data_IF_183944118061
#
_entry.id   IF_183944118061
#
_cell.length_a   1.000
_cell.length_b   1.000
_cell.length_c   1.000
_cell.angle_alpha   90.00
_cell.angle_beta   90.00
_cell.angle_gamma   90.00
#
_symmetry.space_group_name_H-M   'P 1'
#
loop_
_entity.id
_entity.type
_entity.pdbx_description
1 polymer ?
#
# COMPACT_ATOMS: atom_id res chain seq x y z
N UNK A 1 -8.13 -16.75 3.58
CA UNK A 1 -6.38 -16.50 4.26
C UNK A 1 -5.91 -17.35 4.81
N UNK A 2 -4.52 -17.94 3.92
CA UNK A 2 -3.45 -18.31 4.36
C UNK A 2 -2.56 -17.85 5.35
N UNK A 3 -2.41 -18.65 6.71
CA UNK A 3 -2.11 -18.27 8.34
C UNK A 3 -0.29 -17.69 8.10
N UNK A 4 0.13 -17.64 6.41
CA UNK A 4 1.77 -17.09 6.21
C UNK A 4 1.42 -15.98 6.50
N UNK A 5 2.46 -15.03 6.62
CA UNK A 5 2.25 -13.63 6.68
C UNK A 5 2.73 -13.06 5.46
N UNK A 6 4.01 -14.05 5.11
CA UNK A 6 4.68 -13.66 3.90
C UNK A 6 4.21 -14.05 2.44
N UNK A 7 3.50 -15.17 2.73
CA UNK A 7 2.32 -15.58 1.21
C UNK A 7 1.41 -14.51 1.26
N UNK A 8 0.60 -13.37 2.00
CA UNK A 8 -0.07 -12.99 2.11
C UNK A 8 0.59 -11.50 2.12
N UNK A 9 2.06 -11.23 2.33
CA UNK A 9 2.98 -10.12 1.60
C UNK A 9 3.19 -10.09 0.19
N UNK A 10 3.77 -11.11 0.11
CA UNK A 10 3.59 -11.67 -1.65
C UNK A 10 2.62 -11.21 -2.65
N UNK A 11 1.63 -11.79 -1.76
CA UNK A 11 0.08 -11.45 -2.51
C UNK A 11 -0.37 -9.84 -2.70
N UNK A 12 0.01 -9.62 -1.98
CA UNK A 12 -0.12 -7.97 -1.47
C UNK A 12 0.65 -7.04 -2.84
N UNK A 13 1.70 -7.14 -3.02
CA UNK A 13 2.40 -6.98 -3.62
C UNK A 13 2.66 -7.00 -5.06
N UNK A 14 2.24 -8.60 -5.53
CA UNK A 14 2.14 -8.84 -6.71
C UNK A 14 0.43 -8.17 -7.53
N UNK A 15 -0.25 -8.15 -6.67
CA UNK A 15 -1.89 -7.55 -6.93
C UNK A 15 -1.20 -5.52 -7.27
N UNK A 16 -0.45 -5.15 -6.11
CA UNK A 16 -0.41 -3.69 -6.31
C UNK A 16 0.85 -3.49 -7.66
N UNK A 17 1.59 -4.51 -7.90
CA UNK A 17 2.54 -4.33 -8.85
C UNK A 17 1.68 -4.25 -10.28
N UNK A 18 0.85 -5.49 -10.37
CA UNK A 18 -0.37 -5.70 -11.17
C UNK A 18 -1.06 -4.41 -11.85
N UNK A 19 -1.22 -3.96 -10.75
CA UNK A 19 -2.33 -3.48 -10.44
C UNK A 19 -1.76 -1.42 -11.26
N UNK A 20 -0.27 -1.27 -10.38
CA UNK A 20 0.20 -0.03 -10.99
C UNK A 20 0.96 -0.36 -12.54
N UNK A 21 1.35 -1.84 -12.81
CA UNK A 21 1.06 -2.14 -14.51
C UNK A 21 -0.07 -1.76 -15.35
N UNK A 22 -0.97 -1.60 -14.71
CA UNK A 22 -2.65 -1.51 -15.60
C UNK A 22 -2.51 -0.15 -15.45
N UNK A 23 -1.92 0.43 -14.23
CA UNK A 23 -2.66 1.81 -14.60
C UNK A 23 -1.91 2.65 -14.66
N UNK A 24 -0.37 2.55 -15.44
CA UNK A 24 0.74 2.83 -15.52
C UNK A 24 0.85 2.67 -17.47
N UNK A 25 0.54 1.66 -17.48
CA UNK A 25 0.53 1.14 -18.85
C UNK A 25 -0.86 1.35 -19.82
N UNK A 26 -1.97 1.34 -18.86
CA UNK A 26 -3.20 1.54 -19.89
C UNK A 26 -3.14 2.75 -20.53
N UNK A 27 -2.65 3.86 -20.30
CA UNK A 27 -2.95 5.56 -21.04
C UNK A 27 -2.04 5.53 -22.34
N UNK A 28 -0.72 4.35 -22.41
CA UNK A 28 -0.69 3.99 -23.44
C UNK A 28 -1.05 3.48 -24.59
N UNK A 29 -2.58 2.88 -24.19
CA UNK A 29 -3.03 2.18 -25.29
C UNK A 29 -4.53 2.49 -25.36
N UNK A 30 -4.84 3.68 -24.72
CA UNK A 30 -6.45 4.33 -25.11
C UNK A 30 -5.96 5.56 -25.36
N UNK A 31 -6.86 6.37 -26.07
CA UNK A 31 -6.55 7.76 -26.77
C UNK A 31 -6.39 8.46 -25.81
N UNK A 32 -5.97 10.15 -25.73
CA UNK A 32 -6.09 10.81 -24.69
C UNK A 32 -7.76 11.42 -24.71
N UNK A 33 -8.50 11.30 -25.57
CA UNK A 33 -10.32 11.81 -25.55
C UNK A 33 -11.07 10.64 -24.78
N UNK A 34 -10.29 9.14 -24.48
CA UNK A 34 -11.38 8.07 -23.77
C UNK A 34 -11.07 8.11 -21.98
N UNK A 35 -9.79 8.58 -21.38
CA UNK A 35 -9.91 8.08 -20.42
C UNK A 35 -10.10 9.44 -18.97
N UNK A 36 -10.60 10.55 -19.61
CA UNK A 36 -10.96 11.80 -19.49
C UNK A 36 -11.67 11.38 -18.01
N UNK A 37 -13.09 11.62 -17.63
CA UNK A 37 -13.81 10.39 -16.19
C UNK A 37 -13.53 9.58 -16.10
N UNK A 38 -12.85 8.74 -16.46
CA UNK A 38 -12.49 7.10 -16.15
C UNK A 38 -11.22 6.90 -15.39
N UNK A 39 -9.97 7.36 -15.63
CA UNK A 39 -8.67 8.02 -15.22
C UNK A 39 -9.15 8.44 -13.44
N UNK A 40 -9.42 9.36 -13.12
CA UNK A 40 -9.66 9.60 -11.47
C UNK A 40 -10.92 8.42 -10.78
N UNK A 41 -11.58 7.68 -11.31
CA UNK A 41 -12.86 6.93 -10.97
C UNK A 41 -11.73 5.71 -10.84
N UNK A 42 -11.26 5.27 -12.01
CA UNK A 42 -10.36 4.47 -11.85
C UNK A 42 -9.32 4.23 -10.54
N UNK A 43 -8.42 5.28 -11.01
CA UNK A 43 -7.75 5.53 -9.25
C UNK A 43 -8.31 6.14 -8.00
N UNK A 44 -9.40 6.40 -7.91
CA UNK A 44 -9.89 6.67 -6.52
C UNK A 44 -10.59 5.28 -6.63
N UNK A 45 -10.95 4.13 -7.14
CA UNK A 45 -11.40 2.86 -6.87
C UNK A 45 -10.44 2.10 -6.31
N UNK A 46 -9.35 1.59 -6.67
CA UNK A 46 -8.09 1.12 -6.81
C UNK A 46 -7.57 1.58 -5.38
N UNK A 47 -7.41 2.85 -4.70
CA UNK A 47 -7.12 4.01 -3.97
C UNK A 47 -7.97 3.51 -2.55
N UNK A 48 -9.34 3.36 -2.73
CA UNK A 48 -10.59 2.98 -1.60
C UNK A 48 -10.15 1.42 -1.57
N UNK A 49 -10.00 0.70 -2.36
CA UNK A 49 -9.75 -1.03 -2.25
C UNK A 49 -8.47 -1.03 -1.42
N UNK A 50 -7.19 -0.25 -1.45
CA UNK A 50 -6.17 -0.35 -0.90
C UNK A 50 -6.79 0.00 0.47
N UNK A 51 -7.21 0.80 0.82
CA UNK A 51 -7.44 1.50 1.62
C UNK A 51 -8.29 0.67 3.06
N UNK A 52 -9.12 -0.42 2.30
CA UNK A 52 -9.82 -0.93 2.81
C UNK A 52 -9.04 -2.19 3.23
N UNK A 53 -8.39 -2.89 2.25
CA UNK A 53 -7.64 -4.18 2.46
C UNK A 53 -6.36 -3.49 3.88
N UNK A 54 -5.84 -2.29 4.19
CA UNK A 54 -4.73 -1.66 4.89
C UNK A 54 -6.14 -1.68 6.51
N UNK A 55 -6.62 -0.78 6.29
CA UNK A 55 -8.38 -0.83 7.35
C UNK A 55 -8.40 -1.77 7.56
N UNK A 56 -8.60 -3.38 7.18
CA UNK A 56 -8.52 -4.53 7.64
C UNK A 56 -7.47 -4.96 7.96
N UNK A 57 -6.26 -5.00 7.32
CA UNK A 57 -4.90 -5.14 8.49
C UNK A 57 -4.49 -4.19 9.70
N UNK A 58 -4.71 -3.34 9.40
CA UNK A 58 -4.27 -2.59 10.44
C UNK A 58 -5.20 -2.03 11.88
N UNK A 59 -6.24 -1.75 11.21
CA UNK A 59 -7.43 -1.35 12.52
C UNK A 59 -8.30 -2.98 13.05
N UNK A 60 -8.61 -3.62 12.09
CA UNK A 60 -9.49 -4.71 12.76
C UNK A 60 -8.95 -5.40 13.91
N UNK A 61 -7.60 -5.74 13.96
CA UNK A 61 -7.47 -6.35 15.08
C UNK A 61 -6.73 -5.86 16.57
N UNK A 62 -6.31 -4.49 16.45
CA UNK A 62 -6.79 -3.37 17.39
C UNK A 62 -8.02 -3.26 17.50
N UNK A 63 -8.88 -2.85 17.31
CA UNK A 63 -10.41 -2.70 17.53
C UNK A 63 -11.11 -3.38 17.68
N UNK A 64 -10.80 -5.18 17.45
CA UNK A 64 -10.99 -6.00 18.19
C UNK A 64 -10.75 -6.07 19.74
N UNK A 65 -9.16 -5.93 19.58
CA UNK A 65 -8.60 -6.07 21.51
C UNK A 65 -9.55 -4.91 22.01
N UNK A 66 -9.94 -3.78 21.39
CA UNK A 66 -10.20 -2.26 22.18
C UNK A 66 -12.14 -2.76 22.50
N UNK A 67 -12.62 -3.93 21.78
CA UNK A 67 -14.05 -3.79 22.03
C UNK A 67 -14.30 -4.74 22.84
N UNK A 68 -12.76 -6.19 23.49
CA UNK A 68 -12.66 -7.14 24.24
C UNK A 68 -12.08 -6.70 25.24
N UNK A 69 -11.85 -4.95 25.28
CA UNK A 69 -12.10 -4.44 27.01
C UNK A 69 -10.26 -4.09 27.12
N UNK A 70 -9.37 -4.53 26.36
CA UNK A 70 -8.15 -4.38 26.41
C UNK A 70 -7.37 -3.27 25.49
N UNK A 71 -8.36 -2.24 26.22
CA UNK A 71 -8.23 -0.48 25.48
C UNK A 71 -6.42 0.12 25.14
N UNK A 72 -5.50 -0.25 26.01
CA UNK A 72 -4.13 0.20 26.52
C UNK A 72 -3.45 -0.99 25.26
N UNK A 73 -3.49 -2.36 25.11
CA UNK A 73 -2.90 -3.24 23.95
C UNK A 73 -3.65 -2.80 22.92
N UNK A 74 -4.57 -2.82 22.30
CA UNK A 74 -5.19 -2.04 21.28
C UNK A 74 -4.58 -1.17 20.79
N UNK A 75 -4.41 -0.08 21.45
CA UNK A 75 -3.80 1.45 21.07
C UNK A 75 -2.10 0.98 20.77
N UNK A 76 -1.78 0.27 21.52
CA UNK A 76 -0.47 -0.31 21.55
C UNK A 76 -0.17 -1.02 19.92
N UNK A 77 -0.83 -1.99 19.75
CA UNK A 77 -0.74 -2.43 18.40
C UNK A 77 -0.84 -1.67 17.56
N UNK A 78 -2.03 -0.65 17.38
CA UNK A 78 -2.08 0.08 16.69
C UNK A 78 -0.83 1.20 15.99
N UNK A 79 -0.48 1.84 17.05
CA UNK A 79 0.46 2.84 17.19
C UNK A 79 1.82 1.91 16.71
N UNK A 80 2.30 0.63 17.39
CA UNK A 80 3.38 0.05 16.81
C UNK A 80 3.32 -0.45 15.43
N UNK A 81 2.22 -0.81 15.04
CA UNK A 81 2.06 -0.94 13.09
C UNK A 81 2.19 0.21 12.19
N UNK A 82 1.01 0.80 12.69
CA UNK A 82 1.56 2.42 11.96
C UNK A 82 3.22 2.92 11.88
N UNK A 83 4.21 3.29 12.95
CA UNK A 83 5.28 2.99 13.32
C UNK A 83 6.07 2.04 12.16
N UNK A 84 5.72 1.06 12.54
CA UNK A 84 6.11 -0.25 11.75
C UNK A 84 6.53 0.02 10.04
N UNK A 85 5.09 0.68 9.58
CA UNK A 85 4.77 1.12 8.12
C UNK A 85 5.34 2.12 7.74
N UNK A 86 5.40 3.04 8.66
CA UNK A 86 6.18 4.32 8.62
C UNK A 86 7.98 3.95 8.77
N UNK A 87 8.37 3.49 9.15
CA UNK A 87 9.78 2.85 9.22
C UNK A 87 10.01 2.59 7.44
N UNK A 88 9.23 1.34 7.37
CA UNK A 88 9.59 0.81 5.66
C UNK A 88 9.08 1.76 4.86
N UNK A 89 8.27 2.98 4.95
CA UNK A 89 7.98 3.63 3.68
C UNK A 89 9.55 4.84 4.11
N UNK A 90 9.70 5.04 4.53
CA UNK A 90 11.42 6.11 5.19
C UNK A 90 12.44 4.95 4.27
N UNK A 91 12.61 3.84 4.75
CA UNK A 91 13.90 2.86 4.30
C UNK A 91 13.60 2.94 2.61
N UNK A 92 12.10 2.83 2.54
CA UNK A 92 12.04 2.60 0.75
C UNK A 92 12.49 3.71 0.39
N UNK A 93 12.15 5.22 0.76
CA UNK A 93 12.23 6.48 0.07
C UNK A 93 13.81 6.44 0.35
N UNK A 94 14.87 5.95 1.26
CA UNK A 94 16.12 6.09 1.35
C UNK A 94 17.00 5.16 0.40
N UNK A 95 16.13 3.97 0.36
CA UNK A 95 16.92 3.11 -0.98
C UNK A 95 16.37 3.36 -2.24
N UNK A 96 15.85 4.40 -2.38
CA UNK A 96 15.10 4.66 -3.90
C UNK A 96 16.27 6.13 -4.03
N UNK A 97 16.54 6.49 -3.00
CA UNK A 97 17.59 8.25 -3.00
C UNK A 97 19.10 7.78 -3.26
N UNK A 98 19.48 7.07 -2.34
CA UNK A 98 21.21 6.34 -2.35
C UNK A 98 20.66 5.86 -3.68
N UNK A 99 19.86 4.60 -4.15
CA UNK A 99 19.70 4.34 -6.05
C UNK A 99 19.74 5.44 -7.16
N UNK A 100 19.36 6.56 -6.80
CA UNK A 100 19.03 8.04 -7.29
C UNK A 100 20.87 8.33 -7.16
N UNK A 101 21.55 8.87 -6.17
CA UNK A 101 22.33 9.11 -6.20
C UNK A 101 23.61 8.54 -6.47
N UNK A 102 23.22 6.80 -6.46
CA UNK A 102 24.74 6.43 -7.20
C UNK A 102 24.37 6.34 -8.88
N UNK A 103 23.45 5.96 -9.56
CA UNK A 103 23.56 6.18 -10.93
C UNK A 103 23.37 7.69 -11.31
N UNK A 104 22.84 8.64 -10.81
CA UNK A 104 22.78 9.79 -10.95
C UNK A 104 24.74 10.48 -11.02
N UNK A 105 25.25 9.75 -10.53
CA UNK A 105 26.61 10.07 -11.08
C UNK A 105 27.22 9.46 -12.27
N UNK A 106 26.42 8.86 -13.32
CA UNK A 106 26.81 8.25 -14.14
C UNK A 106 26.15 9.27 -15.31
N UNK A 107 25.56 10.00 -15.46
CA UNK A 107 25.00 11.09 -16.47
C UNK A 107 26.02 12.17 -16.04
#
# INVERSE_FOLDING_TARGET
>A
MTNNPFINALAAAGYISLLATAVFTMPKYITDNELGMMAPILFLSLFVISAAIMGYLFVYPPALLILEGHKAEGAKLFLLTVLSFALIIIATLLAWFILRSVLGGVV
#
